data_IF_638062860852
#
_entry.id   IF_638062860852
#
_cell.length_a   1.000
_cell.length_b   1.000
_cell.length_c   1.000
_cell.angle_alpha   90.00
_cell.angle_beta   90.00
_cell.angle_gamma   90.00
#
_symmetry.space_group_name_H-M   'P 1'
#
loop_
_entity.id
_entity.type
_entity.pdbx_description
1 polymer ?
#
# COMPACT_ATOMS: atom_id res chain seq x y z
N UNK A 1 4.88 -11.48 -7.40
CA UNK A 1 5.96 -12.25 -6.54
C UNK A 1 5.97 -12.23 -4.69
N UNK A 2 5.70 -13.49 -4.07
CA UNK A 2 5.56 -12.80 -2.46
C UNK A 2 7.09 -12.91 -2.43
N UNK A 3 7.84 -11.83 -1.30
CA UNK A 3 9.54 -12.02 -1.17
C UNK A 3 9.61 -12.91 0.00
N UNK A 4 10.39 -13.67 0.40
CA UNK A 4 10.50 -14.33 1.18
C UNK A 4 11.81 -13.95 2.34
N UNK A 5 12.00 -13.21 3.53
CA UNK A 5 13.13 -13.38 4.01
C UNK A 5 14.45 -14.37 3.91
N UNK A 6 15.52 -13.78 3.30
CA UNK A 6 16.79 -14.87 3.24
C UNK A 6 17.59 -14.64 4.76
N UNK A 7 17.33 -16.00 5.68
CA UNK A 7 18.08 -15.56 6.87
C UNK A 7 19.55 -15.61 6.85
N UNK A 8 20.02 -16.54 5.18
CA UNK A 8 21.60 -16.08 4.50
C UNK A 8 22.16 -14.66 4.11
N UNK A 9 20.92 -13.97 3.78
CA UNK A 9 21.31 -12.69 3.70
C UNK A 9 22.33 -11.68 4.26
N UNK A 10 23.53 -11.16 3.71
CA UNK A 10 24.79 -11.12 4.32
C UNK A 10 24.33 -9.55 5.35
N UNK A 11 23.53 -8.74 4.59
CA UNK A 11 23.43 -7.11 5.05
C UNK A 11 22.57 -7.73 6.15
N UNK A 12 21.49 -8.65 6.05
CA UNK A 12 20.58 -9.15 7.53
C UNK A 12 21.74 -9.86 8.50
N UNK A 13 22.41 -10.66 8.27
CA UNK A 13 23.60 -10.76 9.28
C UNK A 13 24.47 -9.94 9.64
N UNK A 14 24.92 -8.78 8.82
CA UNK A 14 25.79 -7.69 9.14
C UNK A 14 25.11 -7.04 10.04
N UNK A 15 24.01 -6.62 10.01
CA UNK A 15 22.92 -5.83 10.57
C UNK A 15 22.48 -6.40 12.10
N UNK A 16 22.45 -7.23 12.47
CA UNK A 16 22.16 -8.10 13.45
C UNK A 16 23.64 -8.56 14.51
N UNK A 17 24.66 -8.52 13.38
CA UNK A 17 26.07 -8.57 14.15
C UNK A 17 26.41 -7.01 14.76
N UNK A 18 26.00 -5.95 13.93
CA UNK A 18 26.85 -4.67 14.42
C UNK A 18 25.47 -4.28 15.13
N UNK A 19 24.01 -4.53 15.69
CA UNK A 19 22.95 -3.80 15.75
C UNK A 19 22.51 -5.01 17.05
N UNK A 20 22.93 -5.72 16.80
CA UNK A 20 22.06 -6.32 17.95
C UNK A 20 20.40 -7.45 17.31
N UNK A 21 19.81 -8.01 18.20
CA UNK A 21 18.86 -8.78 17.78
C UNK A 21 17.31 -7.86 17.29
N UNK A 22 17.55 -7.10 18.40
CA UNK A 22 16.28 -6.29 18.27
C UNK A 22 16.10 -5.42 17.10
N UNK A 23 16.95 -4.72 16.65
CA UNK A 23 17.57 -4.24 15.40
C UNK A 23 17.00 -5.09 14.13
N UNK A 24 17.60 -6.08 13.97
CA UNK A 24 17.17 -7.18 13.16
C UNK A 24 16.23 -7.49 12.86
N UNK A 25 15.26 -7.78 14.45
CA UNK A 25 14.00 -7.90 14.41
C UNK A 25 13.00 -6.95 13.83
N UNK A 26 13.00 -5.73 14.41
CA UNK A 26 12.43 -4.04 13.76
C UNK A 26 12.61 -4.44 12.32
N UNK A 27 13.78 -4.45 11.72
CA UNK A 27 13.93 -4.41 10.24
C UNK A 27 13.40 -5.61 8.87
N UNK A 28 12.94 -6.41 9.74
CA UNK A 28 12.41 -7.47 9.21
C UNK A 28 10.77 -8.39 8.96
N UNK A 29 10.73 -7.22 10.25
CA UNK A 29 8.81 -7.02 10.59
C UNK A 29 8.60 -6.24 9.62
N UNK A 30 9.36 -4.68 9.49
CA UNK A 30 9.07 -4.27 8.30
C UNK A 30 9.27 -4.41 6.87
N UNK A 31 10.52 -5.37 6.64
CA UNK A 31 10.18 -6.01 5.26
C UNK A 31 9.27 -7.11 4.80
N UNK A 32 8.55 -7.56 6.11
CA UNK A 32 7.68 -8.34 5.90
C UNK A 32 6.18 -7.61 5.71
N UNK A 33 5.90 -6.76 5.93
CA UNK A 33 4.71 -5.86 6.32
C UNK A 33 4.90 -4.93 5.03
N UNK A 34 6.03 -4.53 4.32
CA UNK A 34 5.96 -3.70 3.23
C UNK A 34 5.51 -5.12 2.12
N UNK A 35 6.26 -6.75 2.12
CA UNK A 35 5.84 -7.38 1.10
C UNK A 35 4.15 -7.87 1.15
N UNK A 36 3.30 -7.52 2.15
CA UNK A 36 2.21 -7.91 2.19
C UNK A 36 1.48 -7.05 1.65
N UNK A 37 1.86 -5.89 2.06
CA UNK A 37 0.97 -4.40 1.33
C UNK A 37 1.28 -4.12 -0.13
N UNK A 38 2.55 -3.99 -0.48
CA UNK A 38 2.76 -3.70 -1.58
C UNK A 38 4.27 -4.21 -2.15
N UNK A 39 4.15 -5.74 -2.17
CA UNK A 39 5.93 -6.08 -2.83
C UNK A 39 6.34 -5.68 -4.15
N UNK A 40 5.31 -5.43 -5.37
CA UNK A 40 6.29 -4.74 -6.41
C UNK A 40 6.49 -3.56 -5.78
N UNK A 41 5.62 -2.55 -5.69
CA UNK A 41 6.39 -0.97 -5.39
C UNK A 41 6.91 -0.08 -3.93
N UNK A 42 6.59 -1.58 -3.05
CA UNK A 42 7.07 -0.65 -1.77
C UNK A 42 7.10 0.53 -1.54
N UNK A 43 5.92 1.09 -1.97
CA UNK A 43 5.04 2.64 -2.03
C UNK A 43 3.88 2.58 -0.91
N UNK A 44 3.56 3.66 -0.59
CA UNK A 44 2.43 3.71 0.07
C UNK A 44 1.44 3.58 -0.78
N UNK A 45 -0.19 3.10 -0.91
CA UNK A 45 -1.07 3.19 -2.27
C UNK A 45 -1.83 3.49 -1.57
N UNK A 46 -2.05 4.94 -2.55
CA UNK A 46 -3.18 6.15 -2.41
C UNK A 46 -4.52 5.47 -2.23
N UNK A 47 -5.57 5.46 -0.99
CA UNK A 47 -6.82 4.75 -1.15
C UNK A 47 -7.26 5.68 -1.28
N UNK A 48 -8.88 4.87 -2.01
CA UNK A 48 -10.24 5.45 -1.77
C UNK A 48 -11.12 5.74 -1.02
N UNK A 49 -11.28 6.82 -0.19
CA UNK A 49 -12.25 6.67 1.34
C UNK A 49 -13.47 7.20 1.01
N UNK A 50 -14.72 6.34 1.17
CA UNK A 50 -15.95 6.53 1.80
C UNK A 50 -16.15 7.66 3.26
N UNK A 51 -15.75 8.80 3.42
CA UNK A 51 -15.69 9.75 4.52
C UNK A 51 -16.87 9.39 4.65
N UNK A 52 -18.11 9.41 4.59
CA UNK A 52 -19.62 9.64 5.17
C UNK A 52 -19.80 8.01 5.90
N UNK A 53 -19.18 6.92 5.35
CA UNK A 53 -19.13 5.84 5.91
C UNK A 53 -18.22 5.16 6.81
N UNK A 54 -16.66 6.50 7.19
CA UNK A 54 -16.15 5.47 7.51
C UNK A 54 -15.08 4.82 7.56
N UNK A 55 -15.05 4.44 6.06
CA UNK A 55 -14.01 3.14 5.11
C UNK A 55 -13.81 3.09 4.16
N UNK A 56 -12.87 2.80 4.01
CA UNK A 56 -12.48 2.93 1.99
C UNK A 56 -13.78 2.55 1.55
N UNK A 57 -13.35 2.82 0.01
CA UNK A 57 -14.36 3.09 -0.61
C UNK A 57 -14.60 1.64 -1.46
N UNK A 58 -15.82 1.22 -1.56
CA UNK A 58 -15.95 0.19 -2.84
C UNK A 58 -15.44 0.42 -4.13
N UNK A 59 -14.91 -0.63 -5.24
CA UNK A 59 -15.46 -0.23 -6.47
C UNK A 59 -16.45 0.12 -7.27
N UNK A 60 -17.48 -0.11 -6.35
CA UNK A 60 -18.83 0.18 -7.04
C UNK A 60 -19.07 1.47 -6.81
N UNK A 61 -18.90 2.26 -5.13
CA UNK A 61 -19.02 3.56 -4.82
C UNK A 61 -18.22 4.41 -5.79
N UNK A 62 -16.67 3.95 -6.18
CA UNK A 62 -15.92 4.45 -7.16
C UNK A 62 -16.00 4.81 -8.31
N UNK A 63 -16.78 3.94 -8.68
CA UNK A 63 -17.36 3.56 -10.35
C UNK A 63 -18.49 4.73 -10.58
N UNK A 64 -19.49 4.59 -9.62
CA UNK A 64 -20.44 5.31 -9.45
C UNK A 64 -20.50 6.53 -9.40
N UNK A 65 -19.30 7.16 -8.62
CA UNK A 65 -18.71 8.76 -8.48
C UNK A 65 -18.33 9.34 -9.94
N UNK A 66 -17.62 8.10 -10.72
CA UNK A 66 -16.90 8.79 -11.63
C UNK A 66 -17.57 8.88 -12.37
N UNK A 67 -18.96 8.09 -12.92
CA UNK A 67 -19.90 7.78 -13.67
C UNK A 67 -20.45 9.38 -13.61
N UNK A 68 -20.88 9.54 -12.13
CA UNK A 68 -21.72 10.68 -11.85
C UNK A 68 -21.32 12.25 -11.86
N UNK A 69 -19.73 12.10 -11.88
CA UNK A 69 -18.66 13.20 -12.57
C UNK A 69 -18.84 13.44 -14.26
N UNK A 70 -18.72 12.15 -14.66
CA UNK A 70 -18.56 12.59 -16.11
C UNK A 70 -20.15 13.06 -16.59
N UNK A 71 -21.05 12.38 -16.14
CA UNK A 71 -22.51 13.06 -16.52
C UNK A 71 -22.64 14.58 -16.01
N UNK A 72 -22.05 15.39 -15.09
CA UNK A 72 -21.78 16.49 -14.81
C UNK A 72 -21.48 17.54 -15.53
N UNK A 73 -20.32 16.68 -16.02
CA UNK A 73 -19.22 17.49 -16.97
C UNK A 73 -19.95 17.50 -18.30
N UNK A 74 -20.95 16.49 -18.59
CA UNK A 74 -21.47 16.58 -20.17
C UNK A 74 -22.22 17.69 -20.32
N UNK A 75 -23.14 18.11 -18.93
CA UNK A 75 -24.11 18.97 -19.20
C UNK A 75 -23.67 20.30 -19.08
N UNK A 76 -22.22 20.65 -18.65
CA UNK A 76 -21.71 21.71 -18.57
C UNK A 76 -21.28 22.29 -19.85
N UNK A 77 -21.46 21.48 -21.07
CA UNK A 77 -20.50 21.62 -22.17
C UNK A 77 -21.15 21.94 -23.42
N UNK A 78 -22.75 22.09 -23.06
CA UNK A 78 -23.68 22.43 -24.00
C UNK A 78 -23.95 23.95 -23.73
N UNK A 79 -23.70 25.23 -23.04
CA UNK A 79 -23.10 26.24 -23.10
C UNK A 79 -22.12 27.07 -23.89
#
# INVERSE_FOLDING_TARGET
LQEVIDEDDEKLKNLKNELGDEVYSAVTVALMETNEYNPSGRYVTPEVWNYKEGRKATLREGVEYIVKQWKGKRGKRSC
#
